data_IF_482345692124
#
_entry.id   IF_482345692124
#
_cell.length_a   1.000
_cell.length_b   1.000
_cell.length_c   1.000
_cell.angle_alpha   90.00
_cell.angle_beta   90.00
_cell.angle_gamma   90.00
#
_symmetry.space_group_name_H-M   'P 1'
#
loop_
_entity.id
_entity.type
_entity.pdbx_description
1 polymer ?
#
# COMPACT_ATOMS: atom_id res chain seq x y z
N UNK A 1 -12.09 47.48 -24.00
CA UNK A 1 -11.78 45.75 -24.44
C UNK A 1 -11.25 45.08 -23.22
N UNK A 2 -12.18 44.86 -23.43
CA UNK A 2 -12.73 43.38 -21.73
C UNK A 2 -12.39 41.80 -22.10
N UNK A 3 -10.88 41.16 -22.70
CA UNK A 3 -11.20 40.12 -22.82
C UNK A 3 -10.09 39.68 -21.81
N UNK A 4 -10.22 38.73 -21.00
CA UNK A 4 -9.96 37.64 -20.42
C UNK A 4 -8.44 37.66 -19.71
N UNK A 5 -8.70 38.25 -18.40
CA UNK A 5 -8.39 37.59 -16.72
C UNK A 5 -7.75 36.57 -17.27
N UNK A 6 -6.39 35.46 -17.04
CA UNK A 6 -5.92 34.52 -16.52
C UNK A 6 -5.99 33.31 -16.69
N UNK A 7 -5.20 32.77 -17.56
CA UNK A 7 -5.05 31.05 -18.21
C UNK A 7 -4.32 31.33 -16.76
N UNK A 8 -4.41 31.19 -15.05
CA UNK A 8 -3.81 30.43 -14.19
C UNK A 8 -4.58 28.74 -14.23
N UNK A 9 -3.99 28.06 -15.38
CA UNK A 9 -4.42 26.94 -14.93
C UNK A 9 -3.37 26.61 -13.73
N UNK A 10 -4.15 26.14 -12.61
CA UNK A 10 -3.67 25.74 -11.79
C UNK A 10 -2.92 24.41 -11.57
N UNK A 11 -1.96 24.12 -11.78
CA UNK A 11 -1.29 23.18 -11.53
C UNK A 11 -1.25 22.54 -10.11
N UNK A 12 -2.38 21.73 -10.19
CA UNK A 12 -2.30 20.88 -9.04
C UNK A 12 -1.13 20.62 -8.81
N UNK A 13 -0.43 20.55 -7.56
CA UNK A 13 1.03 20.20 -7.03
C UNK A 13 0.82 18.97 -6.62
N UNK A 14 2.05 17.80 -7.42
CA UNK A 14 2.19 16.62 -7.20
C UNK A 14 2.26 16.26 -5.58
N UNK A 15 1.28 15.31 -5.02
CA UNK A 15 1.15 14.39 -4.19
C UNK A 15 2.72 13.73 -3.50
N UNK A 16 3.27 14.46 -2.71
CA UNK A 16 4.39 14.26 -1.77
C UNK A 16 4.78 13.02 -1.58
N UNK A 17 3.48 12.60 -0.46
CA UNK A 17 3.82 11.48 0.19
C UNK A 17 3.88 9.94 -0.77
N UNK A 18 2.78 10.40 -2.36
CA UNK A 18 2.10 8.98 -3.07
C UNK A 18 2.44 9.61 -4.36
N UNK A 19 3.20 8.87 -4.74
CA UNK A 19 3.02 8.97 -6.47
C UNK A 19 1.97 8.67 -7.26
N UNK A 20 1.22 7.74 -6.61
CA UNK A 20 0.14 7.33 -7.93
C UNK A 20 -1.18 8.06 -7.56
N UNK A 21 -0.93 8.83 -6.97
CA UNK A 21 -2.32 9.87 -6.18
C UNK A 21 -2.24 10.70 -7.71
N UNK A 22 -3.82 11.00 -7.92
CA UNK A 22 -3.84 12.07 -9.37
C UNK A 22 -4.71 12.96 -8.04
N UNK A 23 -4.34 14.80 -8.88
CA UNK A 23 -4.68 15.34 -7.82
C UNK A 23 -5.03 16.29 -9.12
N UNK A 24 -6.31 17.08 -8.92
CA UNK A 24 -6.97 17.68 -9.91
C UNK A 24 -7.95 18.82 -9.16
N UNK A 25 -8.43 19.55 -10.39
CA UNK A 25 -9.54 20.41 -9.82
C UNK A 25 -9.04 21.92 -8.79
N UNK A 26 -10.19 22.89 -8.61
CA UNK A 26 -10.09 23.93 -7.52
C UNK A 26 -11.19 23.61 -6.40
N UNK A 27 -11.01 23.52 -5.25
CA UNK A 27 -9.57 23.63 -4.47
C UNK A 27 -8.91 21.78 -4.75
N UNK A 28 -7.62 21.66 -5.09
CA UNK A 28 -6.69 20.29 -5.47
C UNK A 28 -7.23 19.30 -4.75
N UNK A 29 -8.15 18.74 -5.14
CA UNK A 29 -8.27 17.45 -4.87
C UNK A 29 -7.74 16.28 -5.04
N UNK A 30 -6.93 15.80 -4.09
CA UNK A 30 -6.14 14.59 -4.36
C UNK A 30 -6.91 12.90 -4.28
N UNK A 31 -6.77 11.97 -5.23
CA UNK A 31 -7.47 11.01 -4.91
C UNK A 31 -6.40 9.47 -5.46
N UNK A 32 -6.50 8.61 -4.81
CA UNK A 32 -6.06 7.09 -5.41
C UNK A 32 -7.11 6.36 -5.91
N UNK A 33 -6.64 5.68 -7.23
CA UNK A 33 -7.63 4.71 -8.11
C UNK A 33 -7.52 3.33 -7.24
N UNK A 34 -8.20 2.41 -6.51
CA UNK A 34 -8.49 1.56 -6.07
C UNK A 34 -8.93 0.24 -6.80
N UNK A 35 -10.30 0.77 -7.47
CA UNK A 35 -10.15 0.08 -8.63
C UNK A 35 -10.97 0.88 -9.53
N UNK A 36 -12.18 0.36 -10.30
CA UNK A 36 -12.45 1.00 -11.39
C UNK A 36 -13.57 1.84 -11.31
N UNK A 37 -14.27 1.94 -9.62
CA UNK A 37 -14.89 3.25 -9.57
C UNK A 37 -14.75 3.26 -7.66
N UNK A 38 -14.05 2.80 -7.36
CA UNK A 38 -13.45 3.34 -6.12
C UNK A 38 -12.72 4.55 -6.15
N UNK A 39 -12.20 5.67 -5.84
CA UNK A 39 -11.18 7.13 -5.74
C UNK A 39 -11.43 7.76 -4.47
N UNK A 40 -10.96 7.17 -3.34
CA UNK A 40 -10.70 7.79 -2.21
C UNK A 40 -9.90 9.25 -2.53
N UNK A 41 -10.59 10.27 -1.32
CA UNK A 41 -9.66 11.26 -1.42
C UNK A 41 -7.88 11.30 -0.24
N UNK A 42 -7.28 12.08 -0.82
CA UNK A 42 -6.12 11.25 0.07
C UNK A 42 -5.12 12.78 0.44
N UNK A 43 -4.86 13.02 2.01
CA UNK A 43 -4.26 13.86 2.28
C UNK A 43 -2.97 13.76 1.87
N UNK A 44 -2.26 14.36 0.86
CA UNK A 44 -0.90 14.43 0.29
C UNK A 44 0.14 14.80 1.31
N UNK A 45 -0.08 15.32 2.97
CA UNK A 45 0.63 15.63 3.87
C UNK A 45 0.84 14.49 4.71
N UNK A 46 0.19 13.16 4.68
CA UNK A 46 -0.03 12.37 5.41
C UNK A 46 0.43 11.04 4.43
N UNK A 47 0.85 9.93 4.90
CA UNK A 47 1.10 8.34 4.63
C UNK A 47 -0.34 7.92 3.81
N UNK A 48 -0.26 7.34 2.79
CA UNK A 48 -1.76 6.69 2.63
C UNK A 48 -1.57 5.33 3.68
N UNK A 49 -2.79 5.19 3.56
CA UNK A 49 -3.20 3.71 4.63
C UNK A 49 -2.55 2.79 3.92
N UNK A 50 -2.02 1.41 4.55
CA UNK A 50 -0.83 0.14 4.01
C UNK A 50 -1.98 -0.42 3.43
N UNK A 51 -3.54 -0.29 3.81
CA UNK A 51 -4.58 -0.86 2.89
C UNK A 51 -4.74 -0.71 1.32
N UNK A 52 -4.88 0.93 1.37
CA UNK A 52 -5.28 1.36 0.30
C UNK A 52 -4.05 1.56 -0.71
N UNK A 53 -3.07 1.40 -0.27
CA UNK A 53 -2.00 1.01 -0.97
C UNK A 53 -1.50 -0.26 -1.62
N UNK A 54 -1.66 -1.45 -0.87
CA UNK A 54 -2.09 -2.90 -1.44
C UNK A 54 -2.95 -2.96 -2.29
N UNK A 55 -3.93 -1.81 -2.35
CA UNK A 55 -5.48 -2.58 -3.09
C UNK A 55 -4.85 -1.20 -4.22
N UNK A 56 -4.46 -0.54 -4.63
CA UNK A 56 -3.82 0.75 -5.21
C UNK A 56 -3.24 -0.15 -6.16
N UNK A 57 -1.52 -0.73 -5.67
CA UNK A 57 -0.54 -2.33 -6.00
C UNK A 57 -1.53 -2.99 -6.83
N UNK A 58 -2.28 -3.82 -6.21
CA UNK A 58 -3.13 -4.97 -6.71
C UNK A 58 -3.62 -4.46 -8.13
N UNK A 59 -4.55 -3.00 -7.75
CA UNK A 59 -5.36 -2.63 -9.17
C UNK A 59 -4.64 -2.39 -10.08
N UNK A 60 -3.04 -1.37 -10.42
CA UNK A 60 -1.68 -1.50 -10.88
C UNK A 60 -1.45 -2.82 -11.80
N UNK A 61 -1.21 -3.41 -10.85
CA UNK A 61 -1.15 -5.24 -11.33
C UNK A 61 -1.95 -5.78 -12.60
N UNK A 62 -2.97 -5.71 -11.63
CA UNK A 62 -4.39 -6.21 -12.85
C UNK A 62 -4.40 -5.18 -14.70
N UNK A 63 -4.04 -3.82 -14.17
CA UNK A 63 -3.80 -2.78 -15.45
C UNK A 63 -2.63 -3.34 -16.17
N UNK A 64 -1.73 -3.72 -16.09
CA UNK A 64 -0.66 -4.08 -16.47
C UNK A 64 0.37 -3.42 -16.04
N UNK A 65 0.10 -2.95 -14.91
CA UNK A 65 1.31 -1.56 -14.38
C UNK A 65 1.81 -1.75 -13.68
N UNK A 66 1.77 -3.14 -13.02
CA UNK A 66 3.11 -4.11 -12.42
C UNK A 66 4.84 -3.25 -11.94
N UNK A 67 5.08 -2.56 -10.91
CA UNK A 67 6.20 -2.46 -10.64
C UNK A 67 7.09 -3.36 -10.24
N UNK A 68 7.01 -4.54 -10.18
CA UNK A 68 7.54 -5.44 -9.51
C UNK A 68 7.99 -6.57 -10.58
N UNK A 69 7.27 -6.47 -11.74
CA UNK A 69 7.50 -7.36 -13.11
C UNK A 69 9.42 -7.07 -13.42
N UNK A 70 10.14 -6.01 -13.30
CA UNK A 70 11.36 -5.49 -13.39
C UNK A 70 12.12 -5.77 -12.49
N UNK A 71 11.59 -6.59 -11.37
CA UNK A 71 12.43 -6.48 -9.80
C UNK A 71 12.55 -8.47 -9.36
N UNK A 72 11.25 -9.14 -9.83
CA UNK A 72 11.71 -10.66 -9.86
C UNK A 72 11.35 -11.11 -11.17
N UNK A 73 12.07 -11.96 -11.29
CA UNK A 73 11.68 -13.20 -12.48
C UNK A 73 10.26 -13.87 -12.84
N UNK A 74 9.86 -13.91 -13.69
CA UNK A 74 8.52 -14.75 -13.80
C UNK A 74 9.18 -16.15 -12.96
N UNK A 75 7.93 -16.21 -12.20
CA UNK A 75 8.27 -17.53 -11.27
C UNK A 75 8.10 -18.57 -11.95
N UNK A 76 8.38 -19.58 -11.94
CA UNK A 76 9.16 -20.91 -12.43
C UNK A 76 7.09 -21.46 -12.84
N UNK A 77 6.39 -22.35 -13.48
CA UNK A 77 5.37 -23.08 -13.01
C UNK A 77 5.17 -23.70 -12.21
N UNK A 78 5.74 -24.61 -11.57
CA UNK A 78 5.73 -25.43 -10.25
C UNK A 78 6.10 -24.42 -9.22
N UNK A 79 6.10 -23.06 -9.21
CA UNK A 79 6.16 -21.95 -8.02
C UNK A 79 5.01 -22.03 -7.24
N UNK A 80 5.33 -22.82 -5.84
CA UNK A 80 3.91 -22.44 -4.67
C UNK A 80 3.86 -20.79 -4.83
N UNK A 81 2.93 -20.82 -5.06
CA UNK A 81 2.69 -18.79 -5.19
C UNK A 81 1.83 -19.25 -3.70
N UNK A 82 2.72 -18.55 -3.09
CA UNK A 82 3.09 -17.88 -1.18
C UNK A 82 1.72 -16.38 -1.48
N UNK A 83 0.65 -16.39 -1.01
CA UNK A 83 -0.49 -15.55 -0.92
C UNK A 83 0.04 -15.26 0.17
N UNK A 84 0.41 -15.18 1.36
CA UNK A 84 0.61 -14.68 2.25
C UNK A 84 1.41 -13.26 2.36
N UNK A 85 1.77 -12.74 1.23
CA UNK A 85 2.29 -11.40 1.40
C UNK A 85 1.35 -10.34 0.80
N UNK A 86 1.39 -10.74 -0.20
CA UNK A 86 0.68 -9.61 -1.33
C UNK A 86 -0.56 -10.19 -1.81
N UNK A 87 -2.20 -9.62 -1.61
CA UNK A 87 -3.29 -9.83 -1.87
C UNK A 87 -4.08 -8.95 -2.15
N UNK A 88 -5.24 -8.59 -3.24
CA UNK A 88 -6.04 -7.79 -2.65
C UNK A 88 -6.62 -7.33 -1.71
N UNK A 89 -6.46 -6.32 -1.24
CA UNK A 89 -7.34 -6.60 0.45
C UNK A 89 -8.92 -5.94 0.26
N UNK A 90 -9.79 -5.97 1.37
CA UNK A 90 -11.10 -5.87 1.94
C UNK A 90 -10.45 -4.60 2.58
N UNK A 91 -10.88 -2.89 2.28
CA UNK A 91 -10.50 -1.93 3.15
C UNK A 91 -11.85 -1.16 3.29
N UNK A 92 -11.94 -0.86 5.31
CA UNK A 92 -12.79 0.32 5.26
C UNK A 92 -12.59 1.20 4.87
N UNK A 93 -13.51 2.15 5.08
CA UNK A 93 -13.73 3.49 4.02
C UNK A 93 -12.74 4.78 4.63
N UNK A 94 -12.16 4.10 6.06
CA UNK A 94 -10.79 5.40 6.52
C UNK A 94 -9.57 4.54 6.49
N UNK A 95 -9.30 3.34 5.65
CA UNK A 95 -8.67 2.90 4.93
C UNK A 95 -7.93 1.66 5.48
N UNK A 96 -8.16 1.18 6.64
CA UNK A 96 -7.86 0.51 7.53
C UNK A 96 -8.53 -1.31 7.07
N UNK A 97 -7.24 -1.96 7.39
CA UNK A 97 -7.91 -3.41 6.72
C UNK A 97 -9.45 -3.77 7.54
N UNK A 98 -10.34 -4.35 6.81
CA UNK A 98 -11.15 -5.01 7.13
C UNK A 98 -10.61 -6.44 7.89
N UNK A 99 -11.08 -6.76 9.40
CA UNK A 99 -10.42 -7.95 9.86
C UNK A 99 -10.65 -8.95 9.07
N UNK A 100 -11.29 -9.87 8.41
CA UNK A 100 -11.58 -11.03 7.42
C UNK A 100 -11.35 -10.07 6.25
N UNK A 101 -10.53 -11.24 5.12
CA UNK A 101 -10.25 -10.74 4.04
C UNK A 101 -10.48 -12.20 3.15
N UNK A 102 -10.79 -12.03 1.96
CA UNK A 102 -11.00 -13.36 1.15
C UNK A 102 -10.58 -13.11 -0.20
N UNK A 103 -10.13 -11.71 -0.49
CA UNK A 103 -9.28 -11.55 -1.76
C UNK A 103 -9.85 -12.34 -2.68
N UNK A 104 -11.26 -12.04 -2.99
CA UNK A 104 -12.36 -12.31 -3.72
C UNK A 104 -12.15 -13.46 -3.96
N UNK A 105 -11.98 -14.85 -3.12
CA UNK A 105 -12.33 -16.10 -3.31
C UNK A 105 -12.96 -16.40 -2.44
N UNK A 106 -13.39 -18.18 -1.98
CA UNK A 106 -13.69 -18.24 -1.30
C UNK A 106 -13.21 -18.73 -0.16
N UNK A 107 -11.78 -18.89 0.04
CA UNK A 107 -11.08 -19.19 0.84
C UNK A 107 -10.84 -17.59 1.59
N UNK A 108 -11.02 -17.59 2.66
CA UNK A 108 -10.99 -16.67 4.01
C UNK A 108 -10.00 -16.72 5.04
N UNK A 109 -9.10 -15.29 5.87
CA UNK A 109 -8.57 -15.12 6.75
C UNK A 109 -8.56 -14.03 7.33
N UNK A 110 -8.04 -14.24 8.79
CA UNK A 110 -8.39 -13.28 9.61
C UNK A 110 -6.60 -12.28 9.47
N UNK A 111 -6.79 -10.90 9.59
CA UNK A 111 -5.52 -9.94 9.57
C UNK A 111 -5.90 -9.09 10.75
N UNK A 112 -4.36 -8.96 11.07
CA UNK A 112 -3.88 -8.08 12.18
C UNK A 112 -3.95 -6.09 11.43
N UNK A 113 -4.39 -5.12 12.06
CA UNK A 113 -4.01 -3.80 11.52
C UNK A 113 -3.01 -3.79 10.69
N UNK A 114 -2.11 -4.14 10.78
CA UNK A 114 -0.77 -4.27 9.43
C UNK A 114 -1.15 -5.11 8.10
N UNK A 115 -2.42 -6.05 8.53
CA UNK A 115 -2.33 -6.51 7.11
C UNK A 115 -1.74 -7.56 7.26
N UNK A 116 -1.44 -8.22 8.19
CA UNK A 116 -0.62 -9.58 8.32
C UNK A 116 -1.87 -10.69 8.86
N UNK A 117 -1.75 -12.28 7.85
CA UNK A 117 -2.51 -13.23 8.26
C UNK A 117 -2.31 -12.95 9.77
N UNK A 118 -3.08 -14.14 10.70
CA UNK A 118 -3.18 -14.59 11.86
C UNK A 118 -4.19 -15.78 12.36
N UNK A 119 -4.64 -15.51 11.24
CA UNK A 119 -5.22 -17.75 11.55
C UNK A 119 -4.57 -18.05 9.92
N UNK A 120 -5.07 -19.53 10.25
CA UNK A 120 -5.34 -20.48 8.83
C UNK A 120 -6.27 -19.91 8.29
N UNK A 121 -6.60 -20.25 6.92
CA UNK A 121 -7.50 -20.04 5.89
C UNK A 121 -9.03 -20.96 6.31
N UNK A 122 -9.99 -20.62 6.12
CA UNK A 122 -10.99 -20.89 6.12
C UNK A 122 -11.98 -20.70 5.14
N UNK A 123 -13.28 -20.91 5.29
CA UNK A 123 -14.44 -20.78 4.77
C UNK A 123 -14.92 -18.98 4.97
N UNK A 124 -15.94 -18.79 3.91
CA UNK A 124 -17.09 -17.39 4.21
C UNK A 124 -17.28 -17.43 5.55
N UNK A 125 -17.73 -18.45 6.69
CA UNK A 125 -18.11 -18.23 7.54
C UNK A 125 -17.54 -18.05 8.76
N UNK A 126 -16.29 -18.05 8.37
CA UNK A 126 -15.00 -17.59 9.42
C UNK A 126 -15.43 -15.98 9.63
N UNK A 127 -15.25 -16.42 11.69
CA UNK A 127 -15.56 -14.91 12.24
C UNK A 127 -14.54 -14.52 12.54
N UNK A 128 -14.06 -12.90 12.14
CA UNK A 128 -12.95 -12.05 12.22
C UNK A 128 -13.68 -10.83 13.30
N UNK A 129 -14.28 -11.03 14.44
CA UNK A 129 -15.16 -9.72 14.70
C UNK A 129 -14.51 -8.30 14.95
N UNK A 130 -13.22 -8.39 15.13
CA UNK A 130 -12.01 -7.13 15.95
C UNK A 130 -11.33 -7.74 15.16
N UNK A 131 -10.65 -6.33 14.27
CA UNK A 131 -9.33 -5.67 14.03
C UNK A 131 -8.11 -6.10 15.32
N UNK A 132 -7.43 -7.01 15.08
CA UNK A 132 -6.35 -7.06 16.31
C UNK A 132 -4.99 -6.13 15.89
N UNK A 133 -4.67 -5.30 16.58
CA UNK A 133 -3.77 -4.14 16.71
C UNK A 133 -2.71 -4.47 16.91
N UNK A 134 -1.77 -4.10 15.99
CA UNK A 134 -0.17 -4.21 15.85
C UNK A 134 0.52 -3.04 16.46
N UNK A 135 0.75 -3.57 17.29
CA UNK A 135 1.58 -2.41 18.94
C UNK A 135 3.32 -2.23 18.25
N UNK A 136 3.30 -3.72 17.51
CA UNK A 136 5.03 -3.48 17.63
C UNK A 136 5.12 -3.55 16.49
N UNK A 137 6.50 -3.38 15.80
CA UNK A 137 6.90 -3.87 14.29
C UNK A 137 8.44 -3.67 14.95
N UNK A 138 9.29 -4.78 14.51
CA UNK A 138 10.33 -5.13 14.37
C UNK A 138 10.82 -5.18 13.16
N UNK A 139 12.00 -4.32 13.00
CA UNK A 139 12.83 -3.74 11.75
C UNK A 139 13.96 -4.31 11.69
N UNK A 140 14.54 -5.67 11.01
CA UNK A 140 16.18 -5.52 11.03
C UNK A 140 16.75 -5.79 9.41
N UNK A 141 17.37 -4.42 9.57
CA UNK A 141 17.74 -4.22 8.06
C UNK A 141 19.38 -4.11 8.35
N UNK A 142 19.30 -5.20 7.01
CA UNK A 142 21.02 -5.67 6.57
C UNK A 142 21.05 -4.50 5.75
N UNK A 143 22.78 -4.14 5.53
CA UNK A 143 23.30 -3.53 4.44
C UNK A 143 24.73 -4.63 4.18
N UNK A 144 25.10 -4.34 2.63
CA UNK A 144 25.82 -4.67 1.70
C UNK A 144 27.13 -4.33 3.26
N UNK A 145 28.32 -5.12 3.27
CA UNK A 145 29.71 -5.12 4.05
C UNK A 145 30.23 -3.53 3.12
N UNK A 146 30.79 -2.65 4.13
CA UNK A 146 31.18 -1.37 4.29
C UNK A 146 33.32 -1.54 3.75
N UNK A 147 33.05 -1.16 3.07
CA UNK A 147 34.66 -0.85 2.72
C UNK A 147 35.21 -0.06 4.15
N UNK A 148 36.33 -0.45 4.71
CA UNK A 148 37.24 0.13 6.31
C UNK A 148 36.57 1.16 6.89
N UNK A 149 37.06 2.41 5.27
CA UNK A 149 37.22 3.65 5.92
C UNK A 149 35.57 4.06 6.16
N UNK A 150 34.80 2.80 6.00
CA UNK A 150 33.28 3.75 6.11
C UNK A 150 32.47 3.19 7.26
N UNK A 151 33.11 1.93 7.89
CA UNK A 151 32.70 1.33 9.20
C UNK A 151 32.24 2.52 10.12
N UNK A 152 31.06 2.59 10.71
CA UNK A 152 30.12 2.88 11.79
C UNK A 152 31.23 2.49 13.21
N UNK A 153 32.00 3.09 14.15
CA UNK A 153 32.35 2.41 15.04
C UNK A 153 31.08 2.24 16.26
N UNK A 154 30.66 1.65 16.29
CA UNK A 154 29.10 0.64 16.84
C UNK A 154 29.57 0.99 18.71
N UNK A 155 30.87 1.07 18.99
CA UNK A 155 30.92 1.53 20.48
C UNK A 155 30.45 3.21 20.91
N UNK A 156 30.41 4.03 19.80
CA UNK A 156 29.58 4.98 19.99
C UNK A 156 27.91 5.54 20.21
N UNK A 157 27.20 4.17 19.69
CA UNK A 157 26.17 3.64 19.50
C UNK A 157 24.88 3.07 20.76
N UNK A 158 26.30 2.49 21.70
CA UNK A 158 25.89 1.82 23.02
C UNK A 158 25.58 3.23 24.46
N UNK A 159 25.76 3.97 23.83
CA UNK A 159 25.47 5.17 25.13
C UNK A 159 23.65 5.14 25.17
#
# INVERSE_FOLDING_TARGET
VALWLMLLSGLSSPCRTMKWVNCDGAPCTCQITLDDSNRPAIDCEKLVSKCFLMKAEMYRRKMGQDVRINIGGKPHEDAIMDNDGIYNPDCENDGKFKAKQCNNTDECWCVNSAGVRRTDKGDKNMNCSKLVETFMIRLELTHKELESNNKVNIQALEK
#
